data_IF_931591576149
#
_entry.id   IF_931591576149
#
_cell.length_a   1.000
_cell.length_b   1.000
_cell.length_c   1.000
_cell.angle_alpha   90.00
_cell.angle_beta   90.00
_cell.angle_gamma   90.00
#
_symmetry.space_group_name_H-M   'P 1'
#
loop_
_entity.id
_entity.type
_entity.pdbx_description
1 polymer ?
#
# COMPACT_ATOMS: atom_id res chain seq x y z
N UNK A 1 29.21 0.33 -25.98
CA UNK A 1 27.56 0.09 -26.01
C UNK A 1 27.25 0.40 -24.51
N UNK A 2 26.26 0.92 -24.29
CA UNK A 2 25.91 1.12 -23.44
C UNK A 2 24.92 -0.69 -22.74
N UNK A 3 25.49 -0.59 -21.52
CA UNK A 3 24.67 -2.19 -21.11
C UNK A 3 23.18 -2.34 -21.24
N UNK A 4 22.78 -3.29 -21.96
CA UNK A 4 21.27 -3.27 -21.30
C UNK A 4 20.63 -3.73 -20.10
N UNK A 5 20.24 -3.00 -19.07
CA UNK A 5 19.68 -3.38 -17.71
C UNK A 5 18.42 -3.60 -17.35
N UNK A 6 18.16 -4.35 -15.91
CA UNK A 6 17.20 -4.68 -15.77
C UNK A 6 17.24 -3.96 -14.56
N UNK A 7 16.23 -2.90 -14.01
CA UNK A 7 15.70 -2.12 -12.51
C UNK A 7 15.00 -2.92 -12.42
N UNK A 8 15.12 -4.12 -11.33
CA UNK A 8 14.39 -4.68 -10.62
C UNK A 8 13.68 -4.13 -9.10
N UNK A 9 12.57 -3.93 -8.74
CA UNK A 9 11.51 -3.47 -8.13
C UNK A 9 11.26 -4.14 -7.25
N UNK A 10 10.78 -4.52 -6.12
CA UNK A 10 10.30 -5.21 -4.99
C UNK A 10 9.35 -4.61 -3.68
N UNK A 11 8.14 -4.85 -3.77
CA UNK A 11 7.52 -4.04 -2.92
C UNK A 11 6.78 -5.17 -1.90
N UNK A 12 7.24 -4.73 -0.57
CA UNK A 12 7.28 -5.46 0.27
C UNK A 12 6.61 -5.20 1.89
N UNK A 13 5.51 -5.58 1.80
CA UNK A 13 4.10 -4.89 2.44
C UNK A 13 3.35 -6.47 3.91
N UNK A 14 3.20 -5.59 4.95
CA UNK A 14 2.07 -6.52 5.28
C UNK A 14 1.36 -5.29 6.45
N UNK A 15 -0.01 -5.26 6.02
CA UNK A 15 -0.97 -4.90 6.41
C UNK A 15 -1.31 -5.20 8.06
N UNK A 16 -1.51 -4.41 9.25
CA UNK A 16 -2.10 -4.55 10.61
C UNK A 16 -3.47 -4.81 9.99
N UNK A 17 -4.08 -6.11 10.01
CA UNK A 17 -5.59 -6.49 9.66
C UNK A 17 -6.54 -6.00 10.88
N UNK A 18 -7.71 -5.36 10.72
CA UNK A 18 -8.33 -4.90 12.03
C UNK A 18 -9.37 -6.97 12.22
N UNK A 19 -9.33 -6.98 13.43
CA UNK A 19 -9.69 -7.95 14.00
C UNK A 19 -11.75 -8.43 13.38
N UNK A 20 -11.69 -9.49 13.27
CA UNK A 20 -13.15 -10.00 12.77
C UNK A 20 -14.35 -10.37 13.60
N UNK A 21 -14.16 -10.06 14.83
CA UNK A 21 -14.88 -10.32 15.49
C UNK A 21 -15.76 -8.91 16.84
N UNK A 22 -15.50 -8.20 15.57
CA UNK A 22 -15.84 -7.05 16.46
C UNK A 22 -17.32 -6.27 15.94
N UNK A 23 -17.89 -6.11 16.64
CA UNK A 23 -19.24 -5.35 16.48
C UNK A 23 -19.87 -4.72 17.37
N UNK A 24 -20.70 -3.90 16.45
CA UNK A 24 -21.65 -3.11 17.41
C UNK A 24 -22.20 -2.73 19.17
N UNK A 25 -21.88 -4.53 19.42
CA UNK A 25 -22.04 -4.06 20.90
C UNK A 25 -20.61 -3.89 21.59
N UNK A 26 -19.41 -4.13 21.12
CA UNK A 26 -17.94 -3.47 21.12
C UNK A 26 -17.63 -2.41 21.08
N UNK A 27 -18.55 -1.42 20.12
CA UNK A 27 -18.40 -0.15 21.19
C UNK A 27 -18.23 0.89 22.32
N UNK A 28 -17.31 1.45 22.57
CA UNK A 28 -16.66 1.67 24.19
C UNK A 28 -16.43 0.73 24.61
N UNK A 29 -15.75 -0.26 24.61
CA UNK A 29 -15.09 -1.63 25.23
C UNK A 29 -13.65 -1.29 25.14
N UNK A 30 -13.48 -0.45 24.45
CA UNK A 30 -12.06 -0.67 24.31
C UNK A 30 -11.22 -1.56 23.86
N UNK A 31 -11.76 -2.42 23.19
CA UNK A 31 -10.75 -3.32 22.27
C UNK A 31 -9.80 -3.40 21.64
N UNK A 32 -8.86 -4.08 21.70
CA UNK A 32 -7.70 -3.51 20.64
C UNK A 32 -8.22 -3.97 19.12
N UNK A 33 -7.81 -2.89 18.08
CA UNK A 33 -8.08 -3.76 16.94
C UNK A 33 -7.64 -4.38 16.11
N UNK A 34 -6.16 -4.35 16.71
CA UNK A 34 -5.56 -5.39 15.88
C UNK A 34 -4.47 -6.34 16.74
N UNK A 35 -6.06 -6.58 17.55
CA UNK A 35 -5.23 -7.83 18.68
C UNK A 35 -5.11 -9.31 18.43
N UNK A 36 -4.32 -9.79 18.51
CA UNK A 36 -3.79 -11.15 18.75
C UNK A 36 -4.54 -12.34 19.52
N UNK A 37 -5.42 -11.55 20.45
CA UNK A 37 -6.60 -12.65 21.54
C UNK A 37 -6.70 -13.73 20.60
N UNK A 38 -7.16 -14.74 21.52
CA UNK A 38 -7.72 -16.17 20.52
C UNK A 38 -9.25 -15.73 20.52
N UNK A 39 -9.72 -16.51 19.31
CA UNK A 39 -11.03 -16.15 19.17
C UNK A 39 -11.50 -15.61 17.83
N UNK A 40 -10.12 -15.03 16.74
CA UNK A 40 -10.62 -14.51 15.80
C UNK A 40 -11.03 -15.60 15.29
N UNK A 41 -11.91 -15.42 13.62
CA UNK A 41 -12.21 -16.66 13.06
C UNK A 41 -11.14 -16.67 12.03
N UNK A 42 -10.39 -15.71 11.32
CA UNK A 42 -8.69 -15.69 10.44
C UNK A 42 -7.88 -15.92 11.24
N UNK A 43 -7.20 -16.39 10.90
CA UNK A 43 -5.51 -16.04 11.44
C UNK A 43 -5.48 -14.96 12.13
N UNK A 44 -4.44 -14.62 12.73
CA UNK A 44 -4.33 -13.56 13.70
C UNK A 44 -2.93 -12.97 12.67
N UNK A 45 -2.57 -11.57 12.71
CA UNK A 45 -1.72 -11.04 12.37
C UNK A 45 -0.11 -11.60 12.66
N UNK A 46 0.31 -12.08 13.25
CA UNK A 46 1.09 -12.74 13.30
C UNK A 46 1.47 -14.27 13.22
N UNK A 47 0.01 -15.06 12.95
CA UNK A 47 0.36 -16.29 12.02
C UNK A 47 0.43 -15.87 10.51
N UNK A 48 -0.12 -15.20 10.12
CA UNK A 48 -0.11 -14.71 8.78
C UNK A 48 1.29 -14.17 8.60
N UNK A 49 1.83 -13.17 9.03
CA UNK A 49 3.36 -13.09 8.71
C UNK A 49 4.55 -14.00 9.08
N UNK A 50 4.16 -14.90 10.12
CA UNK A 50 5.48 -16.09 10.04
C UNK A 50 5.16 -16.85 8.77
N UNK A 51 3.68 -17.33 8.58
CA UNK A 51 3.99 -18.02 7.36
C UNK A 51 4.15 -17.45 6.11
N UNK A 52 3.99 -16.13 5.98
CA UNK A 52 4.40 -15.28 4.75
C UNK A 52 6.29 -15.49 4.86
N UNK A 53 6.44 -15.06 5.51
CA UNK A 53 8.13 -15.02 6.19
C UNK A 53 8.52 -16.60 5.90
N UNK A 54 8.16 -17.55 5.92
CA UNK A 54 8.36 -18.88 5.97
C UNK A 54 8.63 -19.17 4.17
N UNK A 55 7.46 -19.04 3.82
CA UNK A 55 7.52 -19.28 2.14
C UNK A 55 7.67 -17.99 1.45
N UNK A 56 8.01 -17.27 1.62
CA UNK A 56 8.56 -15.94 0.45
C UNK A 56 9.67 -15.19 1.61
N UNK A 57 9.52 -14.64 2.46
CA UNK A 57 10.77 -13.76 2.94
C UNK A 57 11.56 -14.36 3.16
N UNK A 58 12.23 -15.25 3.75
CA UNK A 58 13.60 -16.08 3.97
C UNK A 58 14.02 -16.69 3.06
N UNK A 59 13.23 -17.38 2.60
CA UNK A 59 13.77 -18.44 1.43
C UNK A 59 14.05 -17.27 0.01
N UNK A 60 13.46 -15.72 0.02
CA UNK A 60 13.39 -15.10 -1.12
C UNK A 60 15.11 -13.95 -0.61
N UNK A 61 14.97 -13.98 0.67
CA UNK A 61 16.82 -13.29 0.85
C UNK A 61 17.70 -14.06 0.72
N UNK A 62 17.52 -15.38 1.41
CA UNK A 62 18.39 -16.39 1.07
C UNK A 62 19.06 -16.66 -0.25
N UNK A 63 18.07 -16.39 -0.99
CA UNK A 63 18.73 -16.47 -2.50
C UNK A 63 19.22 -15.19 -3.29
N UNK A 64 18.63 -14.04 -2.70
CA UNK A 64 19.29 -13.27 -3.14
C UNK A 64 20.32 -12.27 -2.49
N UNK A 65 20.83 -12.90 -1.25
CA UNK A 65 22.12 -12.45 -0.45
C UNK A 65 22.98 -13.77 -1.47
N UNK A 66 22.73 -14.65 -2.04
CA UNK A 66 23.78 -15.64 -2.49
C UNK A 66 23.91 -15.23 -3.97
N UNK A 67 22.79 -14.83 -4.50
CA UNK A 67 22.84 -14.10 -6.29
C UNK A 67 24.03 -12.83 -5.82
N UNK A 68 24.02 -12.03 -4.56
CA UNK A 68 24.34 -10.98 -4.27
C UNK A 68 26.08 -11.03 -4.52
N UNK A 69 26.01 -12.44 -3.57
CA UNK A 69 27.50 -12.71 -3.27
C UNK A 69 28.24 -13.59 -5.10
N UNK A 70 27.55 -14.30 -5.12
CA UNK A 70 28.07 -14.85 -6.67
C UNK A 70 28.32 -14.46 -7.67
N UNK A 71 27.09 -12.42 -8.00
CA UNK A 71 27.48 -11.97 -8.93
C UNK A 71 27.64 -10.36 -8.54
N UNK A 72 28.45 -10.07 -8.65
CA UNK A 72 29.46 -8.65 -8.29
C UNK A 72 28.07 -7.19 -9.05
N UNK A 73 27.89 -8.02 -10.11
CA UNK A 73 27.10 -6.59 -10.85
C UNK A 73 24.95 -6.55 -10.61
N UNK A 74 24.75 -8.20 -9.87
CA UNK A 74 23.67 -7.88 -9.40
C UNK A 74 23.39 -6.44 -8.57
N UNK A 75 22.16 -6.24 -8.48
CA UNK A 75 21.71 -5.13 -7.91
C UNK A 75 20.27 -4.94 -7.67
N UNK A 76 19.50 -4.85 -6.77
CA UNK A 76 18.08 -4.42 -6.96
C UNK A 76 18.09 -3.38 -5.70
N UNK A 77 16.33 -3.04 -6.50
CA UNK A 77 15.75 -1.78 -5.52
C UNK A 77 14.24 -2.87 -4.52
N UNK A 78 14.09 -2.16 -3.35
CA UNK A 78 13.00 -2.41 -2.96
C UNK A 78 12.49 -1.48 -1.91
N UNK A 79 10.89 -1.31 -1.62
CA UNK A 79 10.45 -0.64 -0.74
C UNK A 79 9.76 -1.79 0.44
N UNK A 80 9.53 -1.15 1.57
CA UNK A 80 9.14 -2.23 2.73
C UNK A 80 8.61 -1.23 3.70
N UNK A 81 7.42 -1.41 3.86
CA UNK A 81 6.78 0.01 4.52
C UNK A 81 6.80 -0.42 5.85
N UNK A 82 6.77 0.86 7.14
CA UNK A 82 6.89 0.73 8.56
C UNK A 82 5.49 -0.28 8.88
N UNK A 83 4.71 -0.53 8.35
CA UNK A 83 3.84 -1.91 9.16
C UNK A 83 4.31 -3.03 9.34
N UNK A 84 5.44 -3.52 7.96
CA UNK A 84 6.18 -4.56 7.80
C UNK A 84 6.90 -4.43 8.79
N UNK A 85 8.10 -3.44 9.24
CA UNK A 85 8.75 -3.25 10.27
C UNK A 85 8.31 -3.35 11.38
N UNK A 86 7.30 -3.07 11.92
CA UNK A 86 6.79 -3.30 13.21
C UNK A 86 6.44 -4.33 13.47
N UNK A 87 5.89 -5.40 12.02
CA UNK A 87 5.11 -6.75 12.63
C UNK A 87 6.54 -7.46 12.74
N UNK A 88 6.93 -7.22 11.75
CA UNK A 88 8.60 -8.02 12.00
C UNK A 88 9.71 -7.97 13.12
N UNK A 89 9.63 -6.74 14.01
CA UNK A 89 10.22 -6.67 15.10
C UNK A 89 9.24 -7.70 15.82
N UNK A 90 7.91 -7.39 16.24
CA UNK A 90 7.29 -8.12 16.76
C UNK A 90 6.89 -9.72 16.43
N UNK A 91 6.71 -10.08 15.23
CA UNK A 91 6.29 -11.88 15.28
C UNK A 91 7.83 -12.41 14.77
N UNK A 92 8.60 -11.52 14.41
CA UNK A 92 9.79 -12.50 13.39
C UNK A 92 11.24 -11.33 13.27
N UNK A 93 11.95 -11.51 14.29
CA UNK A 93 13.21 -10.78 14.07
C UNK A 93 14.28 -10.99 13.52
N UNK A 94 14.18 -12.32 13.08
CA UNK A 94 14.98 -12.88 11.80
C UNK A 94 14.70 -12.46 10.50
N UNK A 95 13.53 -12.07 10.36
CA UNK A 95 13.06 -11.85 8.81
C UNK A 95 13.80 -10.12 8.71
N UNK A 96 14.07 -9.13 9.93
CA UNK A 96 14.35 -8.46 9.27
C UNK A 96 15.72 -7.93 9.28
N UNK A 97 16.39 -9.39 10.30
CA UNK A 97 17.96 -9.42 10.15
C UNK A 97 18.03 -9.57 8.61
N UNK A 98 17.72 -10.43 8.00
CA UNK A 98 17.91 -11.13 6.54
C UNK A 98 17.69 -9.66 5.61
N UNK A 99 16.79 -8.86 5.77
CA UNK A 99 16.52 -7.73 5.00
C UNK A 99 18.04 -6.52 4.97
N UNK A 100 18.25 -6.35 6.29
CA UNK A 100 19.93 -5.71 6.82
C UNK A 100 20.76 -6.20 6.12
N UNK A 101 20.91 -7.52 6.10
CA UNK A 101 21.78 -8.46 5.69
C UNK A 101 22.00 -8.22 3.86
N UNK A 102 20.84 -7.97 3.29
CA UNK A 102 20.91 -7.57 1.90
C UNK A 102 21.19 -6.01 1.74
N UNK A 103 20.86 -5.01 1.89
CA UNK A 103 21.34 -3.79 2.22
C UNK A 103 22.51 -3.18 2.75
N UNK A 104 23.04 -3.91 3.98
CA UNK A 104 24.58 -3.93 4.11
C UNK A 104 25.23 -4.42 2.84
N UNK A 105 25.02 -4.79 1.61
CA UNK A 105 26.02 -4.86 0.45
C UNK A 105 26.23 -3.77 -0.42
N UNK A 106 25.34 -3.15 0.18
CA UNK A 106 25.38 -1.48 -0.84
C UNK A 106 24.95 -1.60 -2.01
N UNK A 107 23.93 -3.01 -2.17
CA UNK A 107 24.01 -3.36 -3.85
C UNK A 107 21.99 -3.20 -3.95
N UNK A 108 21.75 -3.75 -2.88
CA UNK A 108 19.78 -3.43 -2.71
C UNK A 108 19.60 -1.90 -1.81
N UNK A 109 18.77 -1.21 -2.69
CA UNK A 109 19.03 0.05 -2.57
C UNK A 109 16.99 -0.13 -1.97
N UNK A 110 17.01 0.74 -0.94
CA UNK A 110 15.51 1.02 0.24
C UNK A 110 14.67 1.96 -0.87
N UNK A 111 14.00 2.30 -1.36
CA UNK A 111 12.49 3.13 -2.12
C UNK A 111 11.94 3.75 -0.80
N UNK A 112 11.88 4.90 -0.96
CA UNK A 112 10.73 6.10 0.07
C UNK A 112 9.19 5.64 -0.58
N UNK A 113 8.37 5.27 0.77
CA UNK A 113 7.04 5.14 0.69
C UNK A 113 6.40 6.07 1.39
N UNK A 114 4.67 5.80 1.51
CA UNK A 114 4.14 6.04 2.75
C UNK A 114 4.48 4.93 3.91
N UNK A 115 4.42 5.35 5.65
CA UNK A 115 5.01 4.48 6.50
C UNK A 115 3.72 3.12 6.65
N UNK A 116 2.49 3.67 6.32
CA UNK A 116 1.26 3.10 6.69
C UNK A 116 0.48 2.04 5.37
N UNK A 117 1.21 2.21 4.07
CA UNK A 117 0.82 2.01 3.03
C UNK A 117 -0.29 2.83 2.85
N UNK A 118 -0.72 3.56 2.93
CA UNK A 118 -1.96 4.48 3.21
C UNK A 118 -2.19 5.44 1.51
N UNK A 119 -3.55 5.62 1.05
CA UNK A 119 -3.73 6.27 -0.12
C UNK A 119 -4.10 7.97 0.81
N UNK A 120 -3.26 7.86 1.24
CA UNK A 120 -3.34 9.61 1.91
C UNK A 120 -2.71 10.87 1.23
N UNK A 121 -2.05 10.72 0.50
CA UNK A 121 -2.07 11.63 -0.67
C UNK A 121 -3.44 12.25 -1.69
N UNK A 122 -4.60 11.38 -1.20
CA UNK A 122 -5.89 11.87 -2.09
C UNK A 122 -6.73 11.82 -1.26
N UNK A 123 -6.36 11.92 0.31
CA UNK A 123 -7.36 13.03 1.10
C UNK A 123 -6.83 13.86 2.18
N UNK A 124 -5.48 13.41 2.55
CA UNK A 124 -5.04 14.58 3.12
C UNK A 124 -3.26 14.76 3.30
N UNK A 125 -3.05 15.88 2.17
CA UNK A 125 -1.65 16.15 2.11
C UNK A 125 -0.47 16.21 3.25
N UNK A 126 -1.06 16.50 4.28
CA UNK A 126 -0.15 17.24 5.59
C UNK A 126 0.19 15.86 6.24
N UNK A 127 -0.89 14.24 5.95
CA UNK A 127 -0.72 13.37 6.66
C UNK A 127 -0.04 12.23 6.01
N UNK A 128 -0.31 12.86 4.47
CA UNK A 128 1.14 12.30 3.46
C UNK A 128 2.06 12.19 3.31
N UNK A 129 2.50 13.81 3.86
CA UNK A 129 3.82 13.83 3.68
C UNK A 129 4.32 13.33 5.32
N UNK A 130 3.44 13.34 6.40
CA UNK A 130 3.88 13.06 7.39
C UNK A 130 4.47 11.73 7.62
N UNK A 131 3.82 10.50 6.87
CA UNK A 131 4.00 9.23 6.58
C UNK A 131 5.27 8.97 5.49
N UNK A 132 5.77 9.60 5.01
CA UNK A 132 6.81 9.77 3.97
C UNK A 132 7.78 10.15 5.05
N UNK A 133 7.74 11.03 5.81
CA UNK A 133 8.94 11.75 6.35
C UNK A 133 9.26 10.37 7.88
N UNK A 134 8.46 9.48 8.36
CA UNK A 134 8.07 8.70 9.44
C UNK A 134 9.00 7.48 8.92
N UNK A 135 8.33 7.20 7.63
CA UNK A 135 8.59 5.93 6.74
C UNK A 135 10.22 6.25 6.61
N UNK A 136 10.93 7.39 6.05
CA UNK A 136 12.25 8.00 5.70
C UNK A 136 12.89 7.68 7.28
N UNK A 137 12.79 8.02 8.07
CA UNK A 137 13.19 8.09 9.44
C UNK A 137 13.24 6.63 10.36
N UNK A 138 11.87 5.67 9.79
CA UNK A 138 12.63 4.38 10.47
C UNK A 138 13.57 3.32 9.59
N UNK A 139 13.48 3.66 7.87
CA UNK A 139 14.60 3.36 7.10
C UNK A 139 16.02 3.77 7.71
N UNK A 140 16.58 5.01 7.63
CA UNK A 140 17.18 5.57 8.16
C UNK A 140 17.85 4.66 9.98
N UNK A 141 16.66 4.27 10.87
CA UNK A 141 16.97 3.84 12.52
C UNK A 141 17.20 2.56 12.01
N UNK A 142 16.58 1.56 11.14
CA UNK A 142 16.64 0.05 10.81
C UNK A 142 17.78 -0.57 10.41
N UNK A 143 18.06 0.45 9.24
CA UNK A 143 18.94 0.33 7.76
C UNK A 143 19.81 0.90 7.86
N UNK A 144 20.14 2.42 8.66
CA UNK A 144 21.26 3.63 8.36
C UNK A 144 21.36 3.49 7.07
N UNK A 145 20.33 3.87 6.05
CA UNK A 145 20.71 4.20 5.28
C UNK A 145 19.31 5.65 4.46
N UNK A 146 19.59 6.41 3.46
CA UNK A 146 18.79 7.06 3.22
C UNK A 146 18.09 6.58 1.70
N UNK A 147 17.13 7.02 1.77
CA UNK A 147 16.12 7.36 0.36
C UNK A 147 16.12 8.17 -0.57
N UNK A 148 16.41 8.12 -1.54
CA UNK A 148 16.59 8.64 -2.76
C UNK A 148 15.63 8.69 -4.03
N UNK A 149 14.55 7.57 -3.74
CA UNK A 149 13.65 7.45 -4.79
C UNK A 149 12.70 7.10 -4.33
N UNK A 150 11.13 7.21 -4.95
CA UNK A 150 10.10 7.00 -4.00
C UNK A 150 9.02 6.40 -4.80
N UNK A 151 8.02 6.07 -4.14
CA UNK A 151 6.89 4.76 -4.88
C UNK A 151 5.82 5.54 -4.01
N UNK A 152 4.96 5.55 -4.80
CA UNK A 152 3.26 5.85 -4.05
C UNK A 152 2.76 4.47 -3.72
N UNK A 153 1.57 4.42 -2.62
CA UNK A 153 0.92 2.78 -2.37
C UNK A 153 0.15 2.79 -4.01
N UNK A 154 0.61 1.61 -3.96
CA UNK A 154 -0.61 0.86 -5.24
C UNK A 154 0.05 1.54 -6.63
N UNK A 155 1.30 1.77 -6.15
CA UNK A 155 1.80 2.58 -7.55
C UNK A 155 0.89 3.95 -8.14
N UNK A 156 0.57 4.28 -7.51
CA UNK A 156 -0.56 5.40 -7.72
C UNK A 156 0.25 6.79 -7.80
N UNK A 157 -0.09 7.10 -9.43
CA UNK A 157 0.62 8.19 -10.01
C UNK A 157 0.08 9.21 -10.69
N UNK A 158 0.34 10.26 -10.56
CA UNK A 158 -0.03 11.78 -11.56
C UNK A 158 0.73 12.92 -11.67
N UNK A 159 0.80 13.66 -12.40
CA UNK A 159 1.29 15.15 -12.44
C UNK A 159 1.79 15.77 -10.77
N UNK A 160 0.82 15.64 -10.64
CA UNK A 160 0.66 16.42 -9.15
C UNK A 160 1.25 15.60 -8.15
N UNK A 161 1.59 14.53 -7.93
CA UNK A 161 1.98 13.66 -7.53
C UNK A 161 3.48 13.98 -7.83
N UNK A 162 4.37 13.69 -9.11
CA UNK A 162 5.44 13.97 -9.08
C UNK A 162 6.19 15.35 -9.13
N UNK A 163 5.25 16.65 -8.90
CA UNK A 163 5.70 17.60 -8.82
C UNK A 163 6.08 17.66 -6.99
N UNK A 164 4.83 17.21 -6.16
CA UNK A 164 5.40 17.03 -5.15
C UNK A 164 6.45 16.22 -4.96
N UNK A 165 6.96 15.31 -5.58
CA UNK A 165 8.11 14.39 -5.53
C UNK A 165 9.87 15.23 -5.55
N UNK A 166 9.52 16.10 -6.69
CA UNK A 166 10.63 16.67 -7.15
C UNK A 166 10.80 17.59 -6.10
N UNK A 167 10.06 18.59 -5.97
CA UNK A 167 10.26 19.42 -4.66
C UNK A 167 10.69 19.23 -3.28
N UNK A 168 10.36 17.91 -3.25
CA UNK A 168 10.58 17.03 -1.22
C UNK A 168 12.03 16.18 -2.23
N UNK A 169 12.35 16.85 -3.24
CA UNK A 169 13.62 16.24 -3.75
C UNK A 169 14.11 14.93 -4.17
N UNK A 170 13.16 13.79 -3.93
CA UNK A 170 13.63 12.53 -5.12
C UNK A 170 14.37 12.66 -5.99
N UNK A 171 14.97 11.46 -6.45
CA UNK A 171 16.05 11.73 -7.44
C UNK A 171 14.80 10.58 -8.87
N UNK A 172 13.88 9.82 -8.00
CA UNK A 172 13.20 8.84 -8.79
C UNK A 172 11.99 8.65 -8.57
N UNK A 173 11.05 8.58 -9.42
CA UNK A 173 9.53 7.93 -8.75
C UNK A 173 9.29 6.97 -9.96
N UNK A 174 8.34 5.81 -9.14
CA UNK A 174 7.67 4.66 -9.89
C UNK A 174 6.54 4.95 -10.46
N UNK A 175 5.82 4.67 -11.39
CA UNK A 175 4.63 4.41 -12.22
C UNK A 175 4.22 3.06 -12.80
N UNK A 176 3.01 2.85 -13.24
CA UNK A 176 2.21 1.81 -13.93
C UNK A 176 3.06 2.22 -15.71
N UNK A 177 3.22 1.76 -16.65
CA UNK A 177 3.91 1.67 -17.64
C UNK A 177 2.39 1.33 -18.66
N UNK A 178 1.49 1.93 -18.58
CA UNK A 178 0.14 1.95 -18.95
C UNK A 178 0.21 2.62 -20.63
N UNK A 179 -0.13 0.82 -21.34
CA UNK A 179 -0.22 1.46 -22.91
C UNK A 179 -1.14 3.11 -23.33
N UNK A 180 -2.10 3.19 -22.59
CA UNK A 180 -2.63 4.42 -23.40
C UNK A 180 -1.99 5.84 -23.08
N UNK A 181 -1.34 5.85 -21.86
CA UNK A 181 -0.44 6.53 -21.53
C UNK A 181 1.06 6.48 -22.41
N UNK A 182 1.74 5.69 -22.80
CA UNK A 182 2.31 4.92 -23.47
C UNK A 182 2.64 5.70 -24.73
N UNK A 183 1.38 5.23 -25.19
CA UNK A 183 0.66 5.37 -27.41
C UNK A 183 1.44 4.52 -27.98
N UNK A 184 3.09 5.20 -28.38
CA UNK A 184 3.87 4.16 -29.68
C UNK A 184 5.10 4.12 -28.58
N UNK A 185 4.95 4.93 -27.37
CA UNK A 185 6.50 4.89 -26.89
C UNK A 185 6.43 3.25 -26.03
N UNK A 186 7.43 2.96 -25.44
CA UNK A 186 7.82 1.71 -24.46
C UNK A 186 8.21 2.43 -22.94
N UNK A 187 8.09 1.50 -21.92
CA UNK A 187 7.74 1.65 -20.53
C UNK A 187 9.75 1.54 -20.52
N UNK A 188 10.51 0.99 -21.14
CA UNK A 188 11.70 0.52 -20.97
C UNK A 188 12.61 2.05 -21.59
N UNK A 189 12.82 2.70 -21.51
CA UNK A 189 13.23 4.11 -20.97
C UNK A 189 12.85 4.86 -19.32
N UNK A 190 13.99 5.98 -19.31
CA UNK A 190 13.96 7.26 -18.53
C UNK A 190 13.21 7.90 -19.04
N UNK A 191 11.92 8.41 -18.30
CA UNK A 191 11.38 9.79 -18.85
C UNK A 191 11.25 10.74 -17.01
N UNK A 192 10.90 11.89 -18.17
CA UNK A 192 10.85 13.16 -17.11
C UNK A 192 9.55 13.37 -17.19
N UNK A 193 8.92 13.36 -15.68
CA UNK A 193 7.66 13.92 -15.45
C UNK A 193 7.45 15.38 -15.82
N UNK A 194 6.15 15.50 -16.26
CA UNK A 194 5.90 16.81 -16.52
C UNK A 194 5.97 18.32 -15.73
N UNK A 195 6.01 19.08 -16.17
CA UNK A 195 6.81 20.57 -15.27
C UNK A 195 7.38 19.78 -14.06
N UNK A 196 8.10 19.29 -14.47
CA UNK A 196 9.36 18.66 -13.09
C UNK A 196 10.82 19.35 -13.23
N UNK A 197 11.52 18.84 -12.36
CA UNK A 197 12.87 20.09 -13.33
C UNK A 197 14.11 18.76 -12.66
N UNK A 198 13.98 17.95 -11.88
CA UNK A 198 15.10 16.56 -11.86
C UNK A 198 14.78 15.66 -11.47
N UNK A 199 13.43 15.23 -10.93
CA UNK A 199 13.17 13.98 -10.92
C UNK A 199 12.73 12.89 -12.34
N UNK A 200 13.51 11.97 -12.37
CA UNK A 200 13.20 10.53 -13.31
C UNK A 200 12.07 9.69 -12.69
N UNK A 201 11.46 9.65 -14.00
CA UNK A 201 10.26 8.70 -14.12
C UNK A 201 10.68 7.50 -14.32
N UNK A 202 10.58 6.34 -13.58
CA UNK A 202 10.33 4.82 -14.21
C UNK A 202 8.91 4.32 -14.45
N UNK A 203 8.98 3.42 -15.24
CA UNK A 203 7.84 2.73 -15.69
C UNK A 203 7.92 1.28 -15.50
N UNK A 204 6.75 1.20 -15.08
CA UNK A 204 6.81 -0.99 -14.84
C UNK A 204 6.06 -0.77 -16.54
N UNK A 205 7.60 -2.21 -16.62
CA UNK A 205 6.77 -2.80 -18.05
C UNK A 205 6.41 -3.79 -17.37
N UNK A 206 4.85 -3.71 -17.90
CA UNK A 206 3.94 -4.75 -16.77
C UNK A 206 3.40 -6.02 -17.39
N UNK A 207 3.55 -6.17 -18.58
CA UNK A 207 3.53 -7.32 -19.54
C UNK A 207 4.62 -7.94 -19.12
N UNK A 208 5.88 -7.87 -19.31
CA UNK A 208 7.10 -9.18 -18.39
C UNK A 208 7.03 -8.86 -16.79
N UNK A 209 6.19 -8.16 -15.92
CA UNK A 209 6.48 -8.33 -15.10
C UNK A 209 5.18 -9.16 -14.32
N UNK A 210 3.83 -8.72 -14.70
CA UNK A 210 2.83 -9.72 -15.20
C UNK A 210 2.91 -11.36 -15.11
N UNK A 211 3.83 -11.55 -16.59
CA UNK A 211 4.13 -13.09 -17.00
C UNK A 211 4.73 -13.68 -15.65
N UNK A 212 5.64 -13.13 -14.51
CA UNK A 212 6.29 -13.72 -13.53
C UNK A 212 5.30 -13.50 -12.31
N UNK A 213 4.50 -12.25 -11.82
CA UNK A 213 4.07 -12.00 -10.77
C UNK A 213 2.15 -12.91 -11.31
N UNK A 214 1.75 -12.99 -12.36
CA UNK A 214 0.44 -13.81 -12.27
C UNK A 214 0.53 -14.88 -13.37
N UNK A 215 1.31 -15.20 -14.50
CA UNK A 215 1.17 -16.28 -15.23
C UNK A 215 1.91 -17.41 -15.01
N UNK A 216 2.99 -17.36 -14.00
CA UNK A 216 4.12 -18.14 -13.98
C UNK A 216 3.90 -19.36 -13.87
N UNK A 217 2.81 -19.38 -13.04
CA UNK A 217 2.44 -21.47 -12.61
C UNK A 217 0.99 -21.38 -13.37
N UNK A 218 0.57 -20.77 -14.35
CA UNK A 218 -0.76 -20.70 -14.47
C UNK A 218 -0.92 -21.69 -16.02
N UNK A 219 -1.17 -22.76 -15.52
CA UNK A 219 -0.85 -23.87 -16.74
C UNK A 219 -1.39 -23.61 -17.91
N UNK A 220 -3.03 -22.78 -18.13
CA UNK A 220 -3.46 -22.53 -18.96
C UNK A 220 -3.37 -21.40 -19.50
N UNK A 221 -2.05 -20.85 -19.50
CA UNK A 221 -1.40 -19.62 -20.02
C UNK A 221 -0.12 -20.46 -21.49
N UNK A 222 -0.64 -19.45 -22.91
CA UNK A 222 0.22 -20.05 -23.87
C UNK A 222 1.76 -20.37 -24.19
N UNK A 223 1.94 -19.33 -22.37
CA UNK A 223 3.75 -19.76 -22.73
C UNK A 223 4.09 -20.80 -22.04
N UNK A 224 3.12 -21.24 -21.14
CA UNK A 224 3.70 -22.21 -19.82
C UNK A 224 4.15 -23.39 -20.52
N UNK A 225 5.39 -24.27 -19.72
CA UNK A 225 5.57 -23.48 -18.79
C UNK A 225 6.86 -22.12 -19.33
N UNK A 226 7.05 -21.00 -18.84
CA UNK A 226 7.79 -19.87 -18.89
C UNK A 226 9.43 -20.83 -18.89
N UNK A 227 10.25 -20.78 -19.06
CA UNK A 227 11.65 -21.07 -19.43
C UNK A 227 12.48 -19.60 -19.08
N UNK A 228 13.64 -20.06 -18.74
CA UNK A 228 14.37 -18.72 -18.68
C UNK A 228 14.63 -18.60 -19.50
N UNK A 229 15.24 -19.63 -20.43
CA UNK A 229 15.99 -19.12 -21.63
C UNK A 229 14.75 -18.36 -22.89
N UNK A 230 13.63 -18.27 -22.82
CA UNK A 230 12.34 -17.99 -23.32
C UNK A 230 12.20 -16.29 -22.76
N UNK A 231 12.59 -16.31 -22.11
CA UNK A 231 11.79 -15.15 -20.69
C UNK A 231 12.94 -14.15 -21.14
N UNK A 232 14.62 -14.58 -21.03
CA UNK A 232 15.70 -13.92 -21.96
C UNK A 232 15.30 -13.21 -22.88
N UNK A 233 15.32 -14.28 -23.98
CA UNK A 233 14.66 -13.43 -25.52
C UNK A 233 13.56 -12.78 -25.39
N UNK A 234 12.97 -11.85 -24.62
CA UNK A 234 11.52 -11.06 -24.66
C UNK A 234 12.28 -9.95 -23.92
N UNK A 235 13.10 -10.02 -22.68
CA UNK A 235 14.29 -9.28 -22.25
C UNK A 235 14.65 -8.55 -23.47
N UNK A 236 15.48 -9.48 -23.83
CA UNK A 236 16.08 -9.28 -24.80
C UNK A 236 15.50 -7.92 -26.23
N UNK A 237 14.44 -8.46 -26.73
CA UNK A 237 13.67 -8.02 -27.65
C UNK A 237 12.89 -6.62 -26.85
N UNK A 238 12.56 -6.72 -25.70
CA UNK A 238 12.27 -5.44 -25.28
C UNK A 238 13.39 -4.78 -24.89
N UNK A 239 14.50 -5.02 -25.14
CA UNK A 239 15.02 -3.96 -24.93
C UNK A 239 16.11 -3.49 -26.29
N UNK A 240 15.77 -3.80 -27.19
CA UNK A 240 16.04 -3.44 -28.74
C UNK A 240 15.66 -2.07 -28.39
N UNK A 241 15.23 -1.41 -28.07
CA UNK A 241 14.45 -0.19 -28.06
C UNK A 241 14.57 0.67 -26.65
N UNK A 242 15.54 0.24 -25.68
CA UNK A 242 15.19 0.91 -24.16
C UNK A 242 16.61 0.80 -23.59
N UNK A 243 16.68 1.15 -22.61
CA UNK A 243 18.20 1.47 -21.90
C UNK A 243 18.17 0.87 -20.41
N UNK A 244 16.88 0.47 -20.26
CA UNK A 244 16.41 0.27 -18.87
C UNK A 244 14.85 -1.09 -19.09
N UNK A 245 14.81 -2.47 -18.56
CA UNK A 245 13.49 -2.74 -18.20
C UNK A 245 13.13 -2.84 -17.29
N UNK A 246 12.28 -1.83 -16.63
CA UNK A 246 11.74 -2.39 -15.13
C UNK A 246 10.51 -3.23 -14.99
N UNK A 247 11.27 -4.57 -13.95
CA UNK A 247 10.60 -5.22 -13.54
C UNK A 247 9.84 -4.94 -12.36
N UNK A 248 8.64 -4.82 -11.95
CA UNK A 248 8.28 -4.15 -10.61
C UNK A 248 7.27 -4.96 -10.25
N UNK A 249 6.99 -5.69 -9.13
CA UNK A 249 6.26 -6.41 -8.51
C UNK A 249 6.23 -6.62 -6.91
N UNK A 250 5.22 -7.45 -6.19
CA UNK A 250 5.40 -7.47 -5.11
C UNK A 250 6.67 -8.88 -4.81
N UNK A 251 7.00 -8.00 -3.40
CA UNK A 251 7.99 -9.29 -2.91
C UNK A 251 7.43 -11.12 -2.80
N UNK A 252 6.41 -10.89 -2.20
CA UNK A 252 5.53 -11.99 -2.30
C UNK A 252 5.12 -12.72 -3.42
N UNK A 253 5.41 -11.91 -4.59
CA UNK A 253 5.47 -13.10 -5.87
C UNK A 253 6.36 -14.41 -5.57
N UNK A 254 7.19 -13.99 -4.91
CA UNK A 254 8.31 -15.53 -5.00
C UNK A 254 8.15 -16.28 -3.48
N UNK A 255 7.21 -17.09 -3.65
CA UNK A 255 7.15 -18.34 -2.83
C UNK A 255 5.37 -18.09 -2.17
N UNK A 256 4.99 -16.63 -2.01
CA UNK A 256 3.65 -16.91 -1.93
C UNK A 256 2.27 -16.57 -2.86
N UNK A 257 2.85 -15.89 -4.14
CA UNK A 257 1.78 -15.87 -5.06
C UNK A 257 2.37 -17.04 -5.64
N UNK A 258 3.95 -17.05 -6.40
CA UNK A 258 3.93 -18.35 -7.25
C UNK A 258 4.85 -18.96 -6.06
N UNK A 259 4.31 -20.19 -5.68
CA UNK A 259 4.77 -21.20 -4.74
C UNK A 259 5.97 -22.03 -5.20
N UNK A 260 6.74 -21.87 -4.12
CA UNK A 260 8.40 -23.16 -4.62
C UNK A 260 8.25 -23.96 -5.77
N UNK A 261 7.32 -24.77 -4.87
CA UNK A 261 6.58 -26.06 -6.37
C UNK A 261 6.89 -25.65 -7.32
N UNK A 262 6.64 -24.72 -7.98
CA UNK A 262 6.42 -23.66 -9.28
C UNK A 262 7.59 -23.59 -9.71
N UNK A 263 8.74 -23.90 -9.08
CA UNK A 263 10.54 -23.39 -9.41
C UNK A 263 10.54 -21.78 -10.06
N UNK A 264 9.84 -21.33 -9.55
CA UNK A 264 9.98 -19.91 -9.12
C UNK A 264 11.50 -18.90 -8.51
N UNK A 265 11.94 -19.89 -7.66
CA UNK A 265 12.79 -19.64 -6.84
C UNK A 265 14.07 -20.03 -8.17
N UNK A 266 14.30 -21.07 -8.93
CA UNK A 266 15.19 -21.54 -9.54
C UNK A 266 15.02 -20.61 -10.81
N UNK A 267 14.21 -20.60 -11.10
CA UNK A 267 13.78 -19.87 -12.77
C UNK A 267 14.29 -18.59 -11.97
N UNK A 268 14.35 -17.95 -11.05
CA UNK A 268 14.93 -16.13 -10.66
C UNK A 268 16.21 -16.63 -11.09
N UNK A 269 16.50 -17.43 -9.78
CA UNK A 269 18.22 -17.77 -9.70
C UNK A 269 19.21 -18.01 -11.91
N UNK A 270 18.31 -18.80 -11.95
CA UNK A 270 19.13 -18.78 -13.47
C UNK A 270 18.60 -17.80 -14.59
N UNK A 271 17.49 -16.87 -14.20
CA UNK A 271 17.20 -15.29 -14.95
C UNK A 271 18.28 -14.31 -14.60
N UNK A 272 19.05 -14.52 -13.57
CA UNK A 272 20.22 -13.56 -12.91
C UNK A 272 20.91 -14.11 -13.41
N UNK A 273 21.77 -15.70 -13.39
CA UNK A 273 23.09 -15.63 -14.00
C UNK A 273 22.72 -15.45 -15.29
N UNK A 274 21.75 -16.50 -15.89
CA UNK A 274 21.94 -16.11 -17.52
C UNK A 274 22.22 -14.54 -17.97
N UNK A 275 21.21 -14.19 -17.40
CA UNK A 275 21.29 -12.90 -18.12
C UNK A 275 22.61 -11.84 -17.81
N UNK A 276 23.33 -11.90 -16.74
CA UNK A 276 24.73 -11.64 -16.61
C UNK A 276 25.84 -12.34 -17.25
N UNK A 277 25.75 -13.11 -17.73
CA UNK A 277 26.67 -14.00 -18.97
C UNK A 277 27.00 -13.17 -19.95
N UNK A 278 26.10 -12.14 -19.97
CA UNK A 278 26.90 -11.35 -21.55
C UNK A 278 27.14 -10.24 -21.06
N UNK A 279 28.31 -9.70 -21.66
CA UNK A 279 28.72 -8.03 -20.65
C UNK A 279 28.19 -7.13 -21.15
N UNK A 280 27.59 -6.85 -21.83
CA UNK A 280 26.29 -5.98 -22.36
C UNK A 280 25.18 -6.04 -21.61
N UNK A 281 25.32 -6.49 -20.79
CA UNK A 281 23.82 -6.75 -19.79
C UNK A 281 24.24 -6.56 -18.66
N UNK A 282 23.54 -5.82 -17.46
CA UNK A 282 23.52 -5.80 -16.06
C UNK A 282 22.57 -5.42 -15.52
N UNK A 283 22.01 -5.37 -14.05
CA UNK A 283 21.52 -4.35 -13.28
C UNK A 283 21.32 -3.11 -12.48
N UNK A 284 20.42 -2.46 -12.44
CA UNK A 284 20.26 -1.07 -11.75
C UNK A 284 19.59 -1.02 -10.69
N UNK A 285 20.02 -0.32 -9.56
CA UNK A 285 19.12 0.41 -9.09
C UNK A 285 18.24 1.01 -9.45
N UNK A 286 16.99 0.98 -8.86
CA UNK A 286 16.25 2.40 -9.25
C UNK A 286 17.26 4.17 -9.06
N UNK A 287 17.63 4.44 -8.63
CA UNK A 287 18.70 5.81 -8.24
C UNK A 287 19.20 5.80 -9.29
N UNK A 288 20.33 4.41 -9.82
CA UNK A 288 21.38 3.97 -10.62
C UNK A 288 20.33 4.52 -12.19
N UNK A 289 19.47 3.54 -12.44
CA UNK A 289 19.22 3.80 -13.65
C UNK A 289 18.28 5.42 -14.23
N UNK A 290 18.07 6.25 -12.79
CA UNK A 290 17.62 7.74 -13.19
C UNK A 290 18.74 8.50 -13.18
N UNK A 291 19.72 8.15 -13.19
CA UNK A 291 21.19 8.86 -13.96
C UNK A 291 21.28 9.07 -15.04
N UNK A 292 20.38 8.29 -15.99
CA UNK A 292 20.19 8.31 -17.47
C UNK A 292 19.22 9.63 -17.93
N UNK A 293 19.82 10.25 -19.36
CA UNK A 293 19.08 11.51 -19.57
C UNK A 293 17.51 10.36 -20.27
N UNK A 294 16.63 12.03 -19.82
CA UNK A 294 15.21 10.88 -19.99
C UNK A 294 15.31 11.18 -21.37
N UNK A 295 14.44 10.42 -22.37
CA UNK A 295 14.36 10.09 -23.86
C UNK A 295 12.78 11.42 -24.25
N UNK A 296 12.53 11.61 -22.87
CA UNK A 296 10.84 12.95 -23.34
C UNK A 296 10.65 12.97 -21.99
N UNK A 297 9.06 13.94 -22.10
CA UNK A 297 8.46 14.42 -21.02
C UNK A 297 7.11 13.43 -21.19
N UNK A 298 6.16 12.87 -20.20
CA UNK A 298 5.25 12.26 -20.29
C UNK A 298 4.76 13.24 -19.12
N UNK A 299 3.38 12.62 -19.62
CA UNK A 299 2.10 13.92 -18.45
C UNK A 299 0.92 12.46 -18.28
N UNK A 300 0.55 12.29 -16.90
CA UNK A 300 -0.23 11.68 -15.91
C UNK A 300 -1.47 12.18 -16.03
N UNK A 301 -2.17 13.39 -16.42
CA UNK A 301 -2.86 14.27 -15.90
C UNK A 301 -4.18 13.51 -14.67
N UNK A 302 -4.64 12.09 -15.23
CA UNK A 302 -5.07 11.46 -13.93
C UNK A 302 -4.29 10.58 -13.53
N UNK A 303 -4.72 10.21 -12.48
CA UNK A 303 -4.15 9.25 -11.67
C UNK A 303 -4.49 7.81 -12.28
N UNK A 304 -3.05 7.05 -12.11
CA UNK A 304 -3.19 6.12 -12.46
C UNK A 304 -2.35 4.54 -11.73
N UNK A 305 -2.98 3.43 -11.50
CA UNK A 305 -2.33 2.48 -10.70
C UNK A 305 -1.96 1.54 -11.40
N UNK A 306 -0.94 0.20 -10.62
CA UNK A 306 -0.82 -1.09 -11.26
C UNK A 306 -2.27 -2.62 -11.23
N UNK A 307 -2.96 -1.61 -10.05
CA UNK A 307 -4.30 -2.63 -10.03
C UNK A 307 -5.28 -2.62 -11.19
N UNK A 308 -5.74 -4.47 -11.43
CA UNK A 308 -7.20 -4.18 -12.53
C UNK A 308 -6.19 -3.33 -14.06
N UNK A 309 -7.88 -4.32 -14.72
CA UNK A 309 -7.66 -3.67 -15.91
C UNK A 309 -7.87 -1.92 -16.19
N UNK A 310 -8.75 -1.54 -15.65
CA UNK A 310 -9.03 0.31 -15.85
C UNK A 310 -8.05 1.07 -15.59
N UNK A 311 -6.54 0.31 -14.45
CA UNK A 311 -5.39 0.90 -13.63
C UNK A 311 -5.70 2.39 -12.99
N UNK A 312 -6.76 2.55 -12.44
CA UNK A 312 -6.99 3.46 -12.02
C UNK A 312 -7.37 3.25 -10.04
N UNK A 313 -7.86 4.27 -9.54
CA UNK A 313 -8.15 3.80 -8.15
C UNK A 313 -9.30 3.30 -7.57
N UNK A 314 -9.91 2.76 -8.91
CA UNK A 314 -11.70 1.65 -8.40
C UNK A 314 -11.57 0.66 -7.76
N UNK A 315 -10.53 -0.02 -7.72
CA UNK A 315 -10.00 -0.72 -6.59
C UNK A 315 -10.07 -0.54 -5.02
N UNK A 316 -10.17 0.75 -5.12
CA UNK A 316 -9.77 0.83 -3.28
C UNK A 316 -11.30 2.13 -3.32
N UNK A 317 -12.04 2.94 -3.88
CA UNK A 317 -12.04 4.12 -4.01
C UNK A 317 -13.58 3.78 -5.20
N UNK A 318 -13.73 2.42 -5.40
CA UNK A 318 -14.96 2.24 -6.77
C UNK A 318 -16.32 2.48 -6.44
N UNK A 319 -16.78 1.59 -4.61
CA UNK A 319 -17.90 1.74 -4.44
C UNK A 319 -18.35 2.44 -3.44
N UNK A 320 -19.60 2.42 -3.04
CA UNK A 320 -20.30 3.55 -2.02
C UNK A 320 -19.72 3.13 -0.49
N UNK A 321 -19.36 1.35 -0.02
CA UNK A 321 -18.80 1.19 1.12
C UNK A 321 -17.33 1.63 1.46
N UNK A 322 -16.32 1.64 0.25
CA UNK A 322 -15.22 1.92 0.37
C UNK A 322 -14.99 3.50 0.81
N UNK A 323 -16.07 4.14 -0.44
CA UNK A 323 -16.14 5.80 0.16
C UNK A 323 -16.16 6.29 1.46
N UNK A 324 -17.56 5.68 1.83
CA UNK A 324 -17.86 6.12 2.80
C UNK A 324 -17.20 5.82 4.47
N UNK A 325 -16.79 4.97 4.18
CA UNK A 325 -15.52 3.92 5.14
C UNK A 325 -14.00 5.18 5.26
N UNK A 326 -13.65 5.43 4.23
CA UNK A 326 -12.20 6.32 4.21
C UNK A 326 -12.57 7.56 4.20
N UNK A 327 -14.50 8.12 4.03
CA UNK A 327 -14.42 9.40 4.62
C UNK A 327 -14.95 9.72 6.06
N UNK A 328 -15.33 8.85 6.44
CA UNK A 328 -15.20 8.48 7.87
C UNK A 328 -13.87 8.81 8.86
N UNK A 329 -13.35 7.75 8.53
CA UNK A 329 -12.10 7.56 8.40
C UNK A 329 -11.17 8.71 8.51
N UNK A 330 -10.62 9.59 7.59
CA UNK A 330 -10.59 11.18 7.52
C UNK A 330 -11.18 12.20 8.62
N UNK A 331 -12.59 12.14 8.34
CA UNK A 331 -13.05 12.98 9.22
C UNK A 331 -12.89 12.86 10.62
N UNK A 332 -12.32 11.37 10.87
CA UNK A 332 -11.60 11.42 12.38
C UNK A 332 -10.46 12.16 13.12
N UNK A 333 -9.67 12.36 11.91
CA UNK A 333 -8.46 12.62 11.57
C UNK A 333 -8.12 14.30 13.10
N UNK A 334 -8.40 15.38 12.64
CA UNK A 334 -8.33 16.48 13.95
C UNK A 334 -8.59 15.93 15.02
N UNK A 335 -9.57 14.81 14.95
CA UNK A 335 -9.84 14.74 16.77
C UNK A 335 -9.05 13.59 17.34
N UNK A 336 -8.69 12.57 16.76
CA UNK A 336 -7.84 11.76 16.79
C UNK A 336 -6.59 12.84 17.24
N UNK A 337 -6.08 13.42 16.30
CA UNK A 337 -4.57 14.44 16.76
C UNK A 337 -4.83 15.33 18.38
N UNK A 338 -6.59 15.99 17.97
CA UNK A 338 -6.66 16.97 19.27
C UNK A 338 -6.81 15.86 20.43
N UNK A 339 -6.78 14.73 20.50
CA UNK A 339 -6.86 14.28 21.84
C UNK A 339 -5.58 13.32 22.47
N UNK A 340 -4.53 13.95 21.92
CA UNK A 340 -3.22 13.88 22.24
C UNK A 340 -3.04 12.28 23.12
N UNK A 341 -3.80 11.52 22.43
CA UNK A 341 -3.29 10.24 22.51
C UNK A 341 -3.06 9.03 21.95
N UNK A 342 -1.45 8.91 22.18
CA UNK A 342 -0.37 8.55 21.06
C UNK A 342 -1.07 6.61 20.26
N UNK A 343 -1.64 6.26 21.31
CA UNK A 343 -2.21 4.69 21.14
C UNK A 343 -3.14 5.17 19.87
N UNK A 344 -4.66 6.00 20.15
CA UNK A 344 -5.01 6.36 19.35
C UNK A 344 -4.59 6.88 17.79
N UNK A 345 -3.91 7.62 17.53
CA UNK A 345 -2.98 7.95 16.72
C UNK A 345 -2.75 6.94 15.95
N UNK A 346 -1.80 5.93 16.43
CA UNK A 346 -1.15 4.85 16.06
C UNK A 346 -2.24 3.82 15.49
N UNK A 347 -3.02 3.73 15.78
CA UNK A 347 -4.41 2.84 15.76
C UNK A 347 -4.98 3.60 14.84
N UNK A 348 -5.02 4.89 14.47
CA UNK A 348 -5.55 5.72 13.46
C UNK A 348 -5.02 5.98 12.31
N UNK A 349 -3.48 5.62 12.17
CA UNK A 349 -2.82 5.75 11.12
C UNK A 349 -2.41 4.53 10.75
N UNK A 350 -2.69 3.17 10.84
CA UNK A 350 -3.10 1.68 10.64
C UNK A 350 -4.62 1.32 10.44
N UNK A 351 -5.78 2.36 10.21
CA UNK A 351 -6.32 2.19 9.41
C UNK A 351 -6.54 2.77 8.77
N UNK A 352 -5.75 3.53 8.41
CA UNK A 352 -5.59 4.14 6.66
C UNK A 352 -4.71 3.63 5.71
N UNK A 353 -3.82 2.16 6.38
CA UNK A 353 -3.82 1.42 4.99
C UNK A 353 -4.80 0.73 4.32
N UNK A 354 -4.76 1.07 3.23
CA UNK A 354 -5.17 0.84 1.82
C UNK A 354 -6.12 -0.57 1.58
N UNK A 355 -5.17 -1.31 2.18
CA UNK A 355 -5.32 -2.54 2.17
C UNK A 355 -7.31 -2.99 2.98
N UNK A 356 -7.39 -2.17 3.98
CA UNK A 356 -8.64 -2.09 4.43
C UNK A 356 -9.92 -1.62 3.25
N UNK A 357 -9.59 -0.89 2.63
CA UNK A 357 -10.12 -0.25 1.16
C UNK A 357 -10.38 -1.27 0.24
N UNK A 358 -8.99 -2.02 -0.12
CA UNK A 358 -9.32 -3.07 -0.60
C UNK A 358 -10.19 -4.21 -0.16
N UNK A 359 -9.81 -4.58 0.80
CA UNK A 359 -10.74 -6.08 1.37
C UNK A 359 -12.56 -5.65 0.75
N UNK A 360 -12.77 -4.26 0.49
CA UNK A 360 -14.31 -3.97 0.40
C UNK A 360 -14.66 -3.91 -0.83
N UNK A 361 -13.59 -4.29 -1.83
CA UNK A 361 -13.95 -4.02 -3.58
C UNK A 361 -14.61 -5.22 -3.78
N UNK A 362 -16.06 -5.24 -4.62
CA UNK A 362 -16.90 -5.68 -5.04
C UNK A 362 -16.86 -6.11 -6.62
N UNK A 363 -15.44 -5.72 -7.12
CA UNK A 363 -15.11 -5.78 -8.29
C UNK A 363 -14.52 -7.71 -8.89
N UNK A 364 -15.61 -8.33 -8.07
CA UNK A 364 -15.54 -9.77 -8.27
C UNK A 364 -15.04 -10.66 -9.52
N UNK A 365 -15.91 -10.11 -10.36
CA UNK A 365 -16.21 -10.55 -11.97
C UNK A 365 -15.36 -10.32 -12.79
N UNK A 366 -14.98 -9.38 -12.56
CA UNK A 366 -14.15 -8.41 -13.77
C UNK A 366 -12.45 -9.19 -13.72
N UNK A 367 -11.65 -9.17 -12.67
CA UNK A 367 -10.70 -9.59 -12.12
C UNK A 367 -10.49 -11.32 -11.76
N UNK A 368 -11.22 -11.83 -11.59
CA UNK A 368 -11.06 -13.11 -10.99
C UNK A 368 -10.77 -13.12 -9.47
N UNK A 369 -10.93 -14.17 -8.56
CA UNK A 369 -10.79 -14.42 -7.18
C UNK A 369 -9.76 -13.54 -6.49
N UNK A 370 -8.75 -12.57 -7.78
CA UNK A 370 -7.36 -11.55 -6.94
C UNK A 370 -8.12 -10.98 -5.42
N UNK A 371 -9.56 -10.36 -5.71
CA UNK A 371 -9.36 -9.50 -4.08
C UNK A 371 -10.48 -10.60 -3.57
N UNK A 372 -10.58 -11.53 -3.35
CA UNK A 372 -10.50 -12.58 -2.63
C UNK A 372 -9.63 -13.19 -2.06
N UNK A 373 -8.37 -13.66 -2.76
CA UNK A 373 -7.15 -14.12 -2.27
C UNK A 373 -6.61 -13.39 -1.60
N UNK A 374 -6.16 -12.09 -1.25
CA UNK A 374 -5.71 -11.31 -0.76
C UNK A 374 -6.97 -10.88 0.51
N UNK A 375 -7.90 -11.11 1.00
CA UNK A 375 -8.68 -10.87 1.92
C UNK A 375 -8.85 -11.56 3.33
N UNK A 376 -8.65 -10.92 4.30
CA UNK A 376 -8.57 -12.11 5.15
C UNK A 376 -9.99 -12.27 5.79
N UNK A 377 -10.74 -11.52 4.99
CA UNK A 377 -12.35 -11.44 5.35
C UNK A 377 -13.56 -12.73 4.82
N UNK A 378 -14.59 -12.88 5.07
CA UNK A 378 -15.37 -14.02 4.21
C UNK A 378 -15.97 -13.50 2.86
N UNK A 379 -16.24 -11.77 3.47
CA UNK A 379 -16.81 -10.80 2.56
C UNK A 379 -16.26 -9.28 2.32
N UNK A 380 -16.77 -8.82 0.88
CA UNK A 380 -16.22 -7.57 1.78
C UNK A 380 -17.37 -6.69 2.30
N UNK A 381 -18.46 -7.05 2.46
CA UNK A 381 -19.38 -6.58 3.31
C UNK A 381 -18.93 -6.78 4.79
N UNK A 382 -17.90 -8.01 5.35
CA UNK A 382 -17.93 -8.51 6.18
C UNK A 382 -16.50 -7.41 6.66
N UNK A 383 -15.71 -7.64 5.93
CA UNK A 383 -14.51 -6.47 6.04
C UNK A 383 -15.12 -4.88 6.66
N UNK A 384 -16.50 -3.93 5.55
CA UNK A 384 -17.19 -3.37 5.63
C UNK A 384 -17.45 -3.07 7.32
N UNK A 385 -18.05 -4.24 7.87
CA UNK A 385 -18.93 -3.59 9.06
C UNK A 385 -17.85 -3.88 9.75
N UNK A 386 -16.49 -5.07 10.01
CA UNK A 386 -15.78 -4.79 10.99
C UNK A 386 -14.83 -3.08 10.91
N UNK A 387 -14.61 -3.20 9.83
CA UNK A 387 -14.26 -1.40 9.78
C UNK A 387 -14.71 -0.45 10.26
N UNK A 388 -15.68 -0.44 9.74
CA UNK A 388 -17.04 0.45 10.38
C UNK A 388 -17.21 0.73 11.60
N UNK A 389 -17.22 -1.13 12.13
CA UNK A 389 -17.75 -0.51 14.12
C UNK A 389 -16.07 -0.54 14.47
N UNK A 390 -15.24 -0.55 14.34
CA UNK A 390 -13.77 -0.28 14.45
C UNK A 390 -13.74 1.49 14.78
N UNK A 391 -14.32 2.14 13.67
CA UNK A 391 -14.45 3.70 13.16
C UNK A 391 -15.70 4.21 14.66
N UNK A 392 -16.72 3.30 14.56
CA UNK A 392 -17.67 3.32 15.50
C UNK A 392 -16.99 4.08 16.85
N UNK A 393 -15.74 2.81 17.39
CA UNK A 393 -15.40 2.75 18.50
C UNK A 393 -14.75 3.83 18.77
N UNK A 394 -13.68 4.09 17.96
CA UNK A 394 -12.72 5.46 17.86
C UNK A 394 -13.68 6.52 17.94
N UNK A 395 -14.67 6.88 17.48
CA UNK A 395 -15.16 8.27 17.12
C UNK A 395 -15.67 8.33 18.84
N UNK A 396 -16.34 6.86 19.37
CA UNK A 396 -16.86 6.74 20.53
C UNK A 396 -15.69 7.35 22.14
N UNK A 397 -14.94 6.75 21.72
CA UNK A 397 -13.49 6.81 22.67
C UNK A 397 -13.26 8.59 22.84
N UNK A 398 -13.33 8.91 21.38
CA UNK A 398 -12.91 10.87 20.62
C UNK A 398 -14.07 11.19 22.01
N UNK A 399 -14.99 10.98 22.09
CA UNK A 399 -15.78 11.43 23.07
C UNK A 399 -15.41 11.80 24.17
N UNK A 400 -15.09 11.28 24.94
CA UNK A 400 -14.10 11.42 26.31
C UNK A 400 -13.25 11.99 26.09
N UNK A 401 -12.82 12.81 25.14
CA UNK A 401 -11.87 13.39 24.98
C UNK A 401 -12.13 14.88 24.93
N UNK A 402 -13.17 15.16 24.41
CA UNK A 402 -13.56 16.44 24.20
C UNK A 402 -13.82 17.72 25.67
N UNK A 403 -13.55 18.87 25.17
CA UNK A 403 -13.18 19.93 26.51
C UNK A 403 -15.05 19.55 27.23
N UNK A 404 -15.02 19.92 28.52
CA UNK A 404 -16.01 19.76 29.15
C UNK A 404 -17.43 20.79 28.63
N UNK A 405 -17.28 21.98 27.83
CA UNK A 405 -17.92 22.74 27.25
C UNK A 405 -19.05 21.80 26.43
N UNK A 406 -18.48 20.88 25.61
CA UNK A 406 -18.88 20.09 24.56
C UNK A 406 -19.08 18.62 25.14
N UNK A 407 -18.45 18.29 26.37
CA UNK A 407 -19.07 17.37 26.85
C UNK A 407 -20.96 17.46 27.29
N UNK A 408 -20.84 18.65 28.09
CA UNK A 408 -22.16 19.13 28.54
C UNK A 408 -23.13 18.92 26.97
N UNK A 409 -23.16 19.54 26.29
CA UNK A 409 -23.88 19.53 24.86
C UNK A 409 -24.48 17.79 24.54
N UNK A 410 -23.32 17.42 24.59
CA UNK A 410 -23.58 15.91 24.24
C UNK A 410 -24.34 14.81 25.01
N UNK A 411 -24.18 15.25 26.31
CA UNK A 411 -24.75 14.49 27.65
C UNK A 411 -26.26 14.84 27.94
N UNK A 412 -26.66 16.28 27.30
CA UNK A 412 -27.73 17.04 26.73
C UNK A 412 -29.03 16.19 26.24
N UNK A 413 -27.94 15.93 24.76
CA UNK A 413 -28.31 15.73 23.53
C UNK A 413 -28.38 13.80 23.70
N UNK A 414 -27.99 13.33 24.87
CA UNK A 414 -28.19 11.97 25.06
C UNK A 414 -29.60 11.52 26.10
N UNK A 415 -29.52 12.69 26.94
CA UNK A 415 -30.39 12.54 27.97
C UNK A 415 -31.92 12.81 27.05
N UNK A 416 -31.89 14.02 26.45
CA UNK A 416 -32.85 14.38 25.48
C UNK A 416 -33.52 13.21 24.45
N UNK A 417 -32.12 12.56 23.68
CA UNK A 417 -32.54 10.96 22.72
C UNK A 417 -33.28 9.99 23.69
N UNK A 418 -32.99 10.25 25.16
CA UNK A 418 -33.35 8.79 25.79
C UNK A 418 -34.84 9.27 26.36
N UNK A 419 -35.06 10.88 26.83
CA UNK A 419 -36.26 11.26 26.78
C UNK A 419 -37.87 10.73 25.44
N UNK A 420 -36.91 11.39 24.18
CA UNK A 420 -37.91 10.93 23.38
C UNK A 420 -38.29 9.49 23.23
N UNK A 421 -37.18 8.43 23.16
CA UNK A 421 -37.57 7.14 23.51
C UNK A 421 -38.67 6.61 24.64
N UNK A 422 -38.70 7.43 25.34
CA UNK A 422 -39.78 7.13 26.43
C UNK A 422 -40.91 7.81 26.23
N UNK A 423 -41.28 8.99 25.58
CA UNK A 423 -42.38 9.36 25.23
C UNK A 423 -43.47 9.19 23.89
N UNK A 424 -42.88 7.34 23.21
CA UNK A 424 -42.99 6.76 22.28
C UNK A 424 -44.62 6.78 21.84
N UNK A 425 -45.48 7.06 23.36
CA UNK A 425 -47.02 6.57 23.20
C UNK A 425 -47.65 7.62 23.14
N UNK A 426 -47.16 9.27 22.97
CA UNK A 426 -47.81 10.18 22.81
C UNK A 426 -47.41 11.26 21.19
N UNK A 427 -48.56 11.11 20.68
CA UNK A 427 -48.03 11.77 19.05
C UNK A 427 -47.89 13.67 18.79
N UNK A 428 -48.85 14.40 19.85
CA UNK A 428 -48.97 15.31 19.99
C UNK A 428 -47.32 15.93 20.94
N UNK A 429 -46.74 15.43 21.53
CA UNK A 429 -45.67 15.62 22.04
C UNK A 429 -44.24 15.21 21.39
N UNK A 430 -44.75 14.25 20.33
CA UNK A 430 -43.61 14.19 19.68
C UNK A 430 -43.37 15.43 18.58
N UNK A 431 -44.63 16.01 18.38
CA UNK A 431 -44.29 17.16 17.30
C UNK A 431 -43.71 18.16 17.89
N UNK A 432 -43.87 18.63 19.15
CA UNK A 432 -43.45 19.66 20.07
C UNK A 432 -41.65 19.30 20.21
N UNK A 433 -41.51 18.31 20.19
CA UNK A 433 -40.46 17.89 20.58
C UNK A 433 -39.43 17.65 19.96
N UNK A 434 -39.82 17.56 18.48
CA UNK A 434 -39.19 17.66 16.68
C UNK A 434 -38.54 19.19 17.16
N UNK A 435 -39.61 20.01 16.96
CA UNK A 435 -39.75 21.42 16.52
C UNK A 435 -38.72 22.19 17.62
N UNK A 436 -38.55 21.65 19.00
CA UNK A 436 -37.49 22.22 19.93
C UNK A 436 -36.08 21.79 19.81
N UNK A 437 -36.08 20.17 19.22
CA UNK A 437 -34.78 20.06 18.93
C UNK A 437 -34.23 20.84 17.58
N UNK A 438 -35.12 21.02 16.96
CA UNK A 438 -34.72 21.65 14.94
C UNK A 438 -34.51 23.03 15.99
N UNK A 439 -34.92 24.09 16.56
CA UNK A 439 -35.07 25.26 16.93
C UNK A 439 -33.58 25.30 17.41
N UNK A 440 -32.95 24.29 18.53
CA UNK A 440 -31.89 24.24 18.96
C UNK A 440 -30.47 23.99 18.33
N UNK A 441 -30.84 23.14 16.87
CA UNK A 441 -29.46 22.76 16.10
C UNK A 441 -29.55 23.56 15.45
N UNK A 442 -30.62 24.98 14.74
CA UNK A 442 -30.24 26.10 14.23
C UNK A 442 -29.59 26.90 14.91
N UNK A 443 -30.24 27.14 16.47
CA UNK A 443 -28.93 28.09 17.32
C UNK A 443 -27.59 27.59 17.15
N UNK A 444 -27.46 26.52 17.24
CA UNK A 444 -26.06 26.02 17.27
C UNK A 444 -25.22 26.28 15.83
N UNK A 445 -25.96 26.13 14.76
CA UNK A 445 -25.42 26.20 14.01
C UNK A 445 -24.87 27.96 13.41
N UNK A 446 -26.10 28.55 13.87
CA UNK A 446 -25.98 30.60 13.83
C UNK A 446 -24.54 30.69 14.77
N UNK A 447 -24.10 30.06 15.89
CA UNK A 447 -23.35 30.67 16.38
C UNK A 447 -21.55 30.60 16.20
N UNK A 448 -21.87 29.59 14.80
CA UNK A 448 -20.68 29.47 14.01
C UNK A 448 -20.02 30.01 12.33
N UNK A 449 -20.91 31.07 12.42
CA UNK A 449 -21.04 32.14 11.68
C UNK A 449 -20.52 33.22 11.98
#
# INVERSE_FOLDING_TARGET
MAKKSIALYLHVHQPWRVRDDQTLFDVGTNKNYFSEEKGLKRQSNGEIFRKVAEKSYIPMNNLLEKLLKTHPEFKFSFSITGTFIDQAQEFAPEVLESFKRLVRTGRAEIIAETYYHSLAFFFDREEFETQVRAHQAKIREVFNVETTAFRNTELSYNDELAKWADDFSFKAILAEGWDPILQWRTPNHIYKPKDTKNIRLLLKNYKLSDDLAFRFSNRNWQEYPLTTQKYISWLESSSYHGDVINLFMDYETFGEHQWAESGIFDFFESLVSYWLEKPEHGFKTVTEAAQSEPVAEISMPNTVTWADTERDLTAWLGNSMQQEAMKYLYALKLRVYNSRNGNLVEDWRRLTTSDHSYYMCTKYFNDGDVHAYFSPYESPYDAFLYFMDTLRDMDFRLKDTLPFKQKNVQKTQKILRKLLLKTSKNTRRKKIFAQMLHRNLMFAKRKRG
#
